data_IF_461621026549
#
_entry.id   IF_461621026549
#
_cell.length_a   1.000
_cell.length_b   1.000
_cell.length_c   1.000
_cell.angle_alpha   90.00
_cell.angle_beta   90.00
_cell.angle_gamma   90.00
#
_symmetry.space_group_name_H-M   'P 1'
#
loop_
_entity.id
_entity.type
_entity.pdbx_description
1 polymer ?
#
# COMPACT_ATOMS: atom_id res chain seq x y z
N UNK A 1 28.29 -20.17 -31.14
CA UNK A 1 27.79 -19.08 -31.09
C UNK A 1 27.25 -18.86 -30.13
N UNK A 2 26.17 -19.90 -29.84
CA UNK A 2 24.78 -19.62 -29.03
C UNK A 2 25.42 -19.35 -27.82
N UNK A 3 26.17 -19.65 -27.06
CA UNK A 3 26.88 -19.73 -25.32
C UNK A 3 26.97 -18.81 -25.00
N UNK A 4 28.05 -17.90 -25.63
CA UNK A 4 28.85 -16.58 -25.20
C UNK A 4 27.85 -15.52 -24.59
N UNK A 5 26.47 -15.70 -24.26
CA UNK A 5 25.36 -14.83 -24.20
C UNK A 5 24.89 -15.23 -23.04
N UNK A 6 24.64 -16.32 -22.66
CA UNK A 6 24.43 -17.67 -21.51
C UNK A 6 24.40 -16.60 -19.96
N UNK A 7 26.00 -16.65 -19.98
CA UNK A 7 26.18 -16.53 -18.91
C UNK A 7 25.85 -14.40 -18.73
N UNK A 8 25.80 -13.51 -19.31
CA UNK A 8 25.18 -12.17 -18.80
C UNK A 8 24.21 -12.23 -18.75
N UNK A 9 23.25 -12.93 -19.63
CA UNK A 9 22.24 -13.14 -19.34
C UNK A 9 20.89 -13.72 -18.23
N UNK A 10 21.94 -14.52 -17.86
CA UNK A 10 21.47 -15.62 -16.32
C UNK A 10 21.96 -14.28 -15.57
N UNK A 11 22.95 -13.49 -15.45
CA UNK A 11 23.29 -12.64 -14.50
C UNK A 11 21.98 -11.87 -14.41
N UNK A 12 21.21 -10.91 -15.55
CA UNK A 12 20.96 -9.82 -15.83
C UNK A 12 19.60 -10.57 -15.47
N UNK A 13 19.16 -11.74 -15.39
CA UNK A 13 17.73 -12.36 -14.65
C UNK A 13 17.90 -12.33 -13.20
N UNK A 14 19.36 -13.15 -12.86
CA UNK A 14 19.26 -13.02 -11.91
C UNK A 14 18.98 -11.68 -10.65
N UNK A 15 19.72 -10.75 -11.31
CA UNK A 15 19.41 -9.50 -10.47
C UNK A 15 17.90 -9.16 -10.52
N UNK A 16 17.51 -9.02 -12.00
CA UNK A 16 15.76 -8.95 -11.89
C UNK A 16 14.81 -9.16 -11.19
N UNK A 17 15.49 -10.83 -10.54
CA UNK A 17 14.38 -11.61 -9.97
C UNK A 17 14.64 -11.39 -7.93
N UNK A 18 16.03 -11.23 -8.03
CA UNK A 18 16.27 -10.19 -6.94
C UNK A 18 15.06 -9.42 -6.29
N UNK A 19 15.59 -7.75 -7.23
CA UNK A 19 15.62 -7.03 -7.13
C UNK A 19 12.97 -7.15 -7.09
N UNK A 20 12.55 -7.84 -7.79
CA UNK A 20 11.10 -8.33 -7.67
C UNK A 20 10.94 -9.25 -6.44
N UNK A 21 11.86 -9.85 -6.07
CA UNK A 21 11.39 -10.60 -4.49
C UNK A 21 11.98 -9.68 -3.24
N UNK A 22 12.59 -8.59 -3.31
CA UNK A 22 13.08 -7.66 -2.39
C UNK A 22 11.56 -7.08 -1.90
N UNK A 23 10.89 -6.37 -3.16
CA UNK A 23 9.91 -5.77 -3.67
C UNK A 23 8.84 -6.15 -3.03
N UNK A 24 8.77 -7.15 -3.32
CA UNK A 24 7.71 -8.46 -2.85
C UNK A 24 7.65 -8.72 -1.61
N UNK A 25 8.91 -8.88 -0.64
CA UNK A 25 8.88 -9.07 1.15
C UNK A 25 8.51 -8.19 1.54
N UNK A 26 8.81 -6.71 1.05
CA UNK A 26 8.87 -4.92 1.94
C UNK A 26 7.26 -5.22 1.71
N UNK A 27 6.71 -5.57 0.55
CA UNK A 27 5.35 -4.98 0.56
C UNK A 27 4.53 -5.85 1.46
N UNK A 28 4.70 -7.16 1.20
CA UNK A 28 4.00 -8.63 1.96
C UNK A 28 4.05 -7.90 3.42
N UNK A 29 5.21 -7.37 4.09
CA UNK A 29 5.70 -6.91 5.59
C UNK A 29 4.94 -5.71 6.19
N UNK A 30 4.82 -4.63 4.98
CA UNK A 30 4.71 -2.91 5.57
C UNK A 30 3.48 -2.95 5.08
N UNK A 31 2.67 -3.35 4.60
CA UNK A 31 1.23 -3.17 3.76
C UNK A 31 0.28 -3.60 4.99
N UNK A 32 0.62 -4.51 5.89
CA UNK A 32 -0.28 -4.43 7.08
C UNK A 32 -0.68 -3.17 7.83
N UNK A 33 0.64 -2.88 8.29
CA UNK A 33 0.59 -1.11 8.62
C UNK A 33 -1.03 -0.16 8.13
N UNK A 34 -0.54 0.17 6.90
CA UNK A 34 -1.68 0.73 6.48
C UNK A 34 -3.07 0.17 7.06
N UNK A 35 -3.46 -1.23 7.01
CA UNK A 35 -5.06 -1.70 7.33
C UNK A 35 -5.23 -1.27 8.79
N UNK A 36 -3.88 -1.73 9.71
CA UNK A 36 -4.12 -1.59 11.46
C UNK A 36 -4.64 0.06 11.15
N UNK A 37 -3.73 0.96 10.48
CA UNK A 37 -4.34 2.69 10.60
C UNK A 37 -5.85 2.77 10.15
N UNK A 38 -5.95 1.95 8.77
CA UNK A 38 -7.35 2.25 8.72
C UNK A 38 -8.72 1.95 9.56
N UNK A 39 -7.85 0.65 10.30
CA UNK A 39 -8.75 0.37 10.68
C UNK A 39 -9.16 1.19 12.36
N UNK A 40 -7.90 1.78 13.31
CA UNK A 40 -7.34 2.54 13.91
C UNK A 40 -8.73 3.95 13.66
N UNK A 41 -8.10 4.43 12.35
CA UNK A 41 -9.43 5.47 11.95
C UNK A 41 -10.86 5.46 12.50
N UNK A 42 -11.09 3.98 11.34
CA UNK A 42 -12.67 3.69 11.71
C UNK A 42 -13.19 3.33 12.89
N UNK A 43 -12.00 2.78 13.99
CA UNK A 43 -12.39 2.90 15.61
C UNK A 43 -12.88 4.14 15.91
N UNK A 44 -11.05 5.43 15.84
CA UNK A 44 -12.14 6.58 15.87
C UNK A 44 -13.08 7.38 16.05
N UNK A 45 -13.23 7.06 14.43
CA UNK A 45 -14.74 7.44 13.99
C UNK A 45 -16.00 7.29 14.75
N UNK A 46 -16.21 5.77 15.08
CA UNK A 46 -16.95 5.72 15.81
C UNK A 46 -17.07 6.11 17.62
N UNK A 47 -15.73 6.19 17.85
CA UNK A 47 -15.95 6.86 18.62
C UNK A 47 -16.17 8.59 19.25
N UNK A 48 -16.50 9.20 18.18
CA UNK A 48 -16.55 10.52 17.57
C UNK A 48 -14.84 11.33 17.99
N UNK A 49 -13.97 10.57 18.16
CA UNK A 49 -12.47 11.16 17.67
C UNK A 49 -12.02 11.06 16.51
N UNK A 50 -12.59 12.84 16.04
CA UNK A 50 -12.38 12.63 14.20
C UNK A 50 -11.05 13.25 14.15
N UNK A 51 -10.25 13.70 15.35
CA UNK A 51 -9.41 14.38 15.28
C UNK A 51 -8.12 13.28 14.99
N UNK A 52 -8.08 12.49 15.73
CA UNK A 52 -7.31 11.08 15.77
C UNK A 52 -7.62 9.85 14.47
N UNK A 53 -9.39 9.80 14.37
CA UNK A 53 -9.45 9.27 12.74
C UNK A 53 -8.48 9.72 11.47
N UNK A 54 -8.35 11.39 11.35
CA UNK A 54 -8.02 11.96 10.22
C UNK A 54 -6.35 11.81 10.31
N UNK A 55 -5.74 11.76 11.59
CA UNK A 55 -4.38 12.15 11.86
C UNK A 55 -3.99 10.34 11.48
N UNK A 56 -4.91 9.33 11.72
CA UNK A 56 -4.55 7.85 11.41
C UNK A 56 -4.58 7.82 9.76
N UNK A 57 -5.59 8.31 9.31
CA UNK A 57 -6.15 8.22 7.55
C UNK A 57 -4.30 8.78 7.11
N UNK A 58 -3.98 10.15 7.63
CA UNK A 58 -3.04 10.97 6.66
C UNK A 58 -1.96 10.23 6.91
N UNK A 59 -1.58 9.25 7.86
CA UNK A 59 -0.35 8.31 8.37
C UNK A 59 -0.28 7.13 7.20
N UNK A 60 -1.81 6.44 6.93
CA UNK A 60 -2.21 5.37 5.90
C UNK A 60 -1.94 6.39 4.67
N UNK A 61 -2.20 7.40 4.25
CA UNK A 61 -1.76 7.75 2.80
C UNK A 61 -0.46 7.84 2.31
N UNK A 62 0.03 8.24 3.36
CA UNK A 62 1.71 8.64 3.55
C UNK A 62 2.53 7.80 3.26
N UNK A 63 2.33 6.02 3.74
CA UNK A 63 2.69 4.98 3.45
C UNK A 63 2.07 4.34 2.11
N UNK A 64 0.79 3.94 1.81
CA UNK A 64 0.52 3.98 0.83
C UNK A 64 0.95 4.45 -0.42
N UNK A 65 1.40 6.14 -0.37
CA UNK A 65 1.86 6.68 -1.24
C UNK A 65 3.42 5.83 -1.61
N UNK A 66 3.83 6.25 -0.05
CA UNK A 66 5.70 5.23 -0.57
C UNK A 66 5.70 3.78 -0.88
N UNK A 67 4.48 2.87 -0.97
CA UNK A 67 4.35 1.45 -1.39
C UNK A 67 4.15 1.40 -2.48
N UNK A 68 3.44 2.35 -2.98
CA UNK A 68 3.10 2.41 -4.82
C UNK A 68 4.21 2.29 -5.44
N UNK A 69 4.82 3.20 -4.90
CA UNK A 69 6.18 3.32 -5.81
C UNK A 69 7.17 1.75 -5.56
N UNK A 70 6.89 0.99 -4.88
CA UNK A 70 7.61 -0.26 -5.03
C UNK A 70 6.79 -1.32 -5.42
N UNK A 71 5.63 -1.35 -5.84
CA UNK A 71 4.44 -1.87 -6.25
C UNK A 71 4.44 -1.20 -7.88
N UNK A 72 5.73 -1.77 -8.56
CA UNK A 72 5.67 -2.39 -10.31
C UNK A 72 4.91 -3.46 -10.67
N UNK A 73 4.48 -2.97 -12.10
CA UNK A 73 3.89 -4.65 -12.84
C UNK A 73 2.76 -5.38 -11.82
N UNK A 74 3.23 -6.37 -11.36
CA UNK A 74 2.20 -7.55 -11.24
C UNK A 74 2.01 -7.71 -9.62
N UNK A 75 3.42 -6.88 -8.72
CA UNK A 75 3.27 -6.73 -7.35
C UNK A 75 2.30 -5.46 -6.97
N UNK A 76 1.80 -4.72 -8.07
CA UNK A 76 0.34 -3.77 -7.60
C UNK A 76 -0.58 -4.61 -6.65
N UNK A 77 -0.89 -6.22 -6.91
CA UNK A 77 -1.94 -6.87 -6.44
C UNK A 77 -1.94 -6.72 -4.66
N UNK A 78 -0.59 -6.59 -4.13
CA UNK A 78 -0.32 -6.42 -2.91
C UNK A 78 -0.91 -5.05 -2.54
N UNK A 79 -1.11 -4.10 -2.94
CA UNK A 79 -1.98 -2.89 -2.24
C UNK A 79 -3.13 -2.91 -2.53
N UNK A 80 -4.17 -3.58 -3.21
CA UNK A 80 -5.64 -3.83 -3.66
C UNK A 80 -6.39 -4.17 -2.39
N UNK A 81 -6.15 -4.64 -1.14
CA UNK A 81 -6.88 -4.50 -0.23
C UNK A 81 -6.34 -3.33 0.94
N UNK A 82 -4.83 -2.99 1.12
CA UNK A 82 -4.74 -1.68 1.57
C UNK A 82 -5.26 -0.37 1.28
N UNK A 83 -5.54 -0.58 -0.25
CA UNK A 83 -6.21 0.70 -0.91
C UNK A 83 -7.79 0.75 -0.95
N UNK A 84 -8.12 -0.27 -0.69
CA UNK A 84 -9.86 -0.80 0.07
C UNK A 84 -9.91 -0.16 1.47
N UNK A 85 -9.32 -0.44 1.93
CA UNK A 85 -9.56 -0.53 3.44
C UNK A 85 -9.40 1.41 3.65
N UNK A 86 -8.76 1.84 3.22
CA UNK A 86 -7.79 3.03 3.09
C UNK A 86 -9.15 4.04 2.31
N UNK A 87 -9.55 3.61 1.27
CA UNK A 87 -10.80 4.16 0.84
C UNK A 87 -12.39 4.04 1.60
N UNK A 88 -12.69 3.07 2.09
CA UNK A 88 -13.48 2.62 3.39
C UNK A 88 -13.32 3.77 4.49
N UNK A 89 -12.24 4.18 4.81
CA UNK A 89 -11.87 5.06 6.10
C UNK A 89 -11.83 6.28 5.53
N UNK A 90 -11.61 6.97 4.42
CA UNK A 90 -11.75 7.98 4.02
C UNK A 90 -13.13 8.51 3.73
N UNK A 91 -14.01 7.54 2.76
CA UNK A 91 -15.58 7.52 2.63
C UNK A 91 -16.61 7.75 4.17
N UNK A 92 -15.83 6.71 5.22
CA UNK A 92 -16.55 6.74 6.64
C UNK A 92 -16.23 8.64 7.09
N UNK A 93 -15.22 9.13 6.98
CA UNK A 93 -15.00 10.00 7.36
C UNK A 93 -16.09 11.45 6.96
N UNK A 94 -16.19 11.17 5.73
CA UNK A 94 -16.70 12.09 5.04
C UNK A 94 -18.32 12.09 5.24
N UNK A 95 -18.33 11.12 5.68
CA UNK A 95 -20.37 10.55 5.53
C UNK A 95 -20.28 11.30 7.12
N UNK A 96 -19.04 11.19 7.95
CA UNK A 96 -19.62 11.68 9.49
C UNK A 96 -19.87 12.90 9.57
N UNK A 97 -18.96 13.77 8.69
CA UNK A 97 -18.44 14.86 8.01
C UNK A 97 -20.12 15.62 7.52
N UNK A 98 -20.59 14.98 6.75
CA UNK A 98 -21.72 15.52 5.99
C UNK A 98 -21.11 15.95 4.61
N UNK A 99 -19.78 15.90 4.44
CA UNK A 99 -19.09 15.86 2.98
C UNK A 99 -19.18 15.24 1.96
N UNK A 100 -18.48 15.83 0.65
CA UNK A 100 -19.36 14.76 -0.71
C UNK A 100 -17.88 13.75 -0.76
N UNK A 101 -18.25 12.35 -0.91
CA UNK A 101 -17.37 11.58 -1.18
C UNK A 101 -15.86 11.56 -1.91
N UNK A 102 -15.08 11.24 -1.15
CA UNK A 102 -13.87 11.55 -2.01
C UNK A 102 -13.82 10.97 -2.98
N UNK A 103 -13.09 11.83 -4.46
CA UNK A 103 -12.97 11.14 -5.77
C UNK A 103 -11.41 10.60 -6.37
#
# INVERSE_FOLDING_TARGET
MTLKNVKPSLNKITKSLAVTQDSREFLLKNTREIIILCSKSIIAVHKGELKTAKNNLKQADVLLKKYKKKATGQLRRYLITPEQEFVEAACLIAVVEKKDIPS
#
